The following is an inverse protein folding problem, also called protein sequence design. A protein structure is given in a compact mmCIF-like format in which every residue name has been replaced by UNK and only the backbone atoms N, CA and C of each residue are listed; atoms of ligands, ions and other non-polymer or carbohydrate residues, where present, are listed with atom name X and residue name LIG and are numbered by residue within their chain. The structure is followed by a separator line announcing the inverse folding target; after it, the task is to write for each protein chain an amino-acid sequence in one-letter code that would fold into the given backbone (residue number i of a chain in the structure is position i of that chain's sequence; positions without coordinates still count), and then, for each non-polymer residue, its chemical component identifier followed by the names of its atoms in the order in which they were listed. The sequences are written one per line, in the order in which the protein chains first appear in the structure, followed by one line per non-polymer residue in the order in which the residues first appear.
data_IF_018526332314
#
_entry.id   IF_018526332314
#
_cell.length_a   1.000
_cell.length_b   1.000
_cell.length_c   1.000
_cell.angle_alpha   90.00
_cell.angle_beta   90.00
_cell.angle_gamma   90.00
#
_symmetry.space_group_name_H-M   'P 1'
#
loop_
_entity.id
_entity.type
_entity.pdbx_description
1 polymer ?
#
# COMPACT_ATOMS: atom_id res chain seq x y z
N UNK A 1 10.54 32.71 -0.81
CA UNK A 1 9.61 31.79 -1.18
C UNK A 1 8.46 31.44 0.28
N UNK A 2 7.01 31.54 -0.04
CA UNK A 2 6.69 31.13 0.70
C UNK A 2 6.86 29.22 1.42
N UNK A 3 7.29 29.08 2.70
CA UNK A 3 7.33 27.52 3.45
C UNK A 3 5.73 27.35 2.95
N UNK A 4 5.39 26.57 1.55
CA UNK A 4 4.03 26.03 1.71
C UNK A 4 3.73 24.66 2.65
N UNK A 5 3.61 25.10 4.29
CA UNK A 5 3.51 24.21 5.01
C UNK A 5 3.13 23.04 4.57
N UNK A 6 3.67 21.93 4.51
CA UNK A 6 3.21 20.60 4.50
C UNK A 6 2.44 20.22 5.22
N UNK A 7 0.59 20.30 4.45
CA UNK A 7 -0.70 19.44 4.95
C UNK A 7 0.18 18.07 5.96
N UNK A 8 -0.14 18.23 7.32
CA UNK A 8 0.36 16.48 8.09
C UNK A 8 -0.80 16.57 8.55
N UNK A 9 -1.27 15.53 8.27
CA UNK A 9 -2.26 14.21 8.47
C UNK A 9 -1.82 13.83 10.25
N UNK A 10 -2.89 14.17 11.40
CA UNK A 10 -2.76 13.31 12.27
C UNK A 10 -3.20 11.61 12.58
N UNK A 11 -2.46 11.12 11.96
CA UNK A 11 -2.59 9.47 12.14
C UNK A 11 -2.88 8.50 13.26
N UNK A 12 -2.57 9.66 14.64
CA UNK A 12 -3.02 8.78 15.64
C UNK A 12 -1.83 7.33 15.92
N UNK A 13 -0.91 7.66 15.26
CA UNK A 13 0.23 6.46 15.18
C UNK A 13 1.22 6.66 16.63
N UNK A 14 1.21 5.77 17.19
CA UNK A 14 2.27 6.25 18.54
C UNK A 14 3.67 6.36 17.78
N UNK A 15 3.81 5.68 17.04
CA UNK A 15 5.21 5.79 15.96
C UNK A 15 5.03 5.63 14.30
N UNK A 16 5.47 6.97 13.75
CA UNK A 16 5.74 6.18 12.41
C UNK A 16 6.35 4.89 11.99
N UNK A 17 6.04 4.24 10.89
CA UNK A 17 6.11 3.22 10.28
C UNK A 17 7.40 3.99 9.43
N UNK A 18 8.68 2.93 9.27
CA UNK A 18 9.91 3.25 8.40
C UNK A 18 9.13 3.65 6.68
N UNK A 19 9.72 4.92 6.39
CA UNK A 19 9.09 5.07 4.91
C UNK A 19 9.84 3.33 4.11
N UNK A 20 8.91 3.51 2.72
CA UNK A 20 9.86 2.32 2.34
C UNK A 20 10.47 3.11 1.12
N UNK A 21 11.61 3.12 0.64
CA UNK A 21 13.02 3.24 -0.70
C UNK A 21 12.71 2.63 -1.42
N UNK A 22 12.74 2.87 -2.55
CA UNK A 22 12.66 2.80 -3.78
C UNK A 22 13.44 3.63 -5.01
N UNK A 23 14.16 3.00 -5.93
CA UNK A 23 14.40 4.00 -6.62
C UNK A 23 14.32 3.92 -7.66
N UNK A 24 13.85 5.14 -8.53
CA UNK A 24 12.95 5.52 -9.68
C UNK A 24 13.63 6.66 -10.92
N UNK A 25 14.00 5.46 -11.91
CA UNK A 25 14.83 5.39 -13.14
C UNK A 25 14.29 6.64 -13.41
N UNK A 26 13.10 6.62 -13.60
CA UNK A 26 12.53 7.58 -14.83
C UNK A 26 12.35 8.96 -13.70
N UNK A 27 12.85 9.28 -12.34
CA UNK A 27 12.75 10.72 -12.52
C UNK A 27 13.90 10.38 -12.15
N UNK A 28 15.17 9.59 -11.99
CA UNK A 28 16.82 10.05 -12.54
C UNK A 28 16.53 10.33 -13.75
N UNK A 29 16.01 10.11 -14.90
CA UNK A 29 15.93 10.45 -16.11
C UNK A 29 15.72 11.57 -16.32
N UNK A 30 14.70 12.57 -15.95
CA UNK A 30 14.15 13.71 -16.08
C UNK A 30 14.59 14.65 -14.74
N UNK A 31 15.66 14.04 -14.19
CA UNK A 31 16.98 15.25 -13.38
C UNK A 31 15.86 15.62 -12.23
N UNK A 32 14.91 14.73 -11.44
CA UNK A 32 14.23 15.48 -10.93
C UNK A 32 14.51 14.78 -9.26
N UNK A 33 15.78 13.13 -9.17
CA UNK A 33 16.21 13.12 -7.92
C UNK A 33 17.65 12.71 -8.61
N UNK A 34 18.44 12.81 -7.96
CA UNK A 34 19.90 12.52 -8.51
C UNK A 34 20.30 10.95 -8.33
N UNK A 35 20.99 10.66 -9.28
CA UNK A 35 21.46 8.66 -9.96
C UNK A 35 21.45 8.15 -8.36
N UNK A 36 20.58 7.04 -8.79
CA UNK A 36 20.89 6.03 -7.14
C UNK A 36 20.19 6.40 -5.91
N UNK A 37 19.68 8.04 -6.42
CA UNK A 37 19.14 8.48 -4.54
C UNK A 37 17.55 7.95 -4.26
N UNK A 38 17.54 7.17 -3.72
CA UNK A 38 16.55 6.39 -2.97
C UNK A 38 15.09 7.47 -2.49
N UNK A 39 14.07 7.55 -3.09
CA UNK A 39 12.69 7.88 -2.53
C UNK A 39 11.79 7.33 -1.73
N UNK A 40 11.90 8.18 -0.50
CA UNK A 40 10.85 7.50 0.31
C UNK A 40 9.38 7.99 0.12
N UNK A 41 8.56 6.23 0.32
CA UNK A 41 6.99 6.48 0.34
C UNK A 41 7.09 6.61 1.50
N UNK A 42 6.24 7.43 2.07
CA UNK A 42 5.38 7.01 3.59
C UNK A 42 4.32 6.47 3.80
N UNK A 43 3.55 6.31 4.99
CA UNK A 43 2.69 5.46 5.50
C UNK A 43 1.58 6.66 5.06
N UNK A 44 1.79 8.23 5.46
CA UNK A 44 1.04 9.14 4.95
C UNK A 44 0.76 9.38 3.48
N UNK A 45 1.66 9.12 2.83
CA UNK A 45 1.58 9.55 0.96
C UNK A 45 0.39 8.44 0.32
N UNK A 46 0.40 7.14 1.63
CA UNK A 46 -0.29 6.14 1.10
C UNK A 46 -1.94 6.73 1.73
N UNK A 47 -1.91 7.56 2.68
CA UNK A 47 -3.08 7.36 3.20
C UNK A 47 -3.68 8.84 2.68
N UNK A 48 -2.96 9.93 1.83
CA UNK A 48 -3.04 11.33 0.70
C UNK A 48 -3.71 10.16 -0.44
N UNK A 49 -2.90 9.43 -0.94
CA UNK A 49 -3.23 9.16 -2.04
C UNK A 49 -4.74 7.88 -1.91
N UNK A 50 -5.00 7.67 -0.65
CA UNK A 50 -6.46 7.05 -0.70
C UNK A 50 -7.56 7.47 -0.45
N UNK A 51 -7.14 9.16 0.23
CA UNK A 51 -8.12 9.84 0.57
C UNK A 51 -8.86 9.52 1.71
N UNK A 52 -8.43 8.24 2.86
CA UNK A 52 -8.97 7.94 3.96
C UNK A 52 -7.88 7.05 4.75
N UNK A 53 -8.41 6.09 6.34
CA UNK A 53 -7.26 5.76 6.89
C UNK A 53 -7.96 4.55 7.19
N UNK A 54 -7.75 3.42 6.71
CA UNK A 54 -8.88 1.85 6.73
C UNK A 54 -7.77 0.98 6.79
N UNK A 55 -7.72 -0.22 7.51
CA UNK A 55 -7.02 -1.68 7.42
C UNK A 55 -6.72 -1.89 6.00
N UNK A 56 -7.20 -1.51 5.13
CA UNK A 56 -6.67 -1.80 3.82
C UNK A 56 -5.44 -1.00 2.99
N UNK A 57 -5.41 0.40 3.43
CA UNK A 57 -4.67 0.84 3.52
C UNK A 57 -3.56 0.46 3.83
N UNK A 58 -3.40 0.06 5.22
CA UNK A 58 -2.51 -0.14 5.88
C UNK A 58 -2.22 -1.52 5.33
N UNK A 59 -2.45 -2.97 5.19
CA UNK A 59 -2.58 -3.65 4.33
C UNK A 59 -2.16 -3.49 3.06
N UNK A 60 -1.65 -2.56 2.12
CA UNK A 60 -1.00 -2.08 1.12
C UNK A 60 0.05 -1.60 1.40
N UNK A 61 0.17 -0.74 2.65
CA UNK A 61 1.71 -0.27 2.99
C UNK A 61 2.72 -2.01 3.45
N UNK A 62 2.53 -2.50 4.72
CA UNK A 62 2.63 -3.60 5.19
C UNK A 62 3.10 -4.54 4.02
N UNK A 63 2.09 -4.76 2.60
CA UNK A 63 2.56 -5.61 1.85
C UNK A 63 3.51 -5.24 0.80
N UNK A 64 3.18 -4.30 0.34
CA UNK A 64 4.41 -3.47 0.00
C UNK A 64 5.98 -3.50 0.23
N UNK A 65 5.72 -3.11 1.99
CA UNK A 65 7.08 -2.68 2.74
C UNK A 65 7.58 -4.17 2.78
N UNK A 66 7.03 -5.16 3.42
CA UNK A 66 7.61 -6.83 3.80
C UNK A 66 7.82 -7.07 1.93
N UNK A 67 6.96 -7.02 1.45
CA UNK A 67 7.02 -7.74 -0.05
C UNK A 67 8.51 -7.43 -0.90
N UNK A 68 8.41 -6.31 -0.62
CA UNK A 68 9.65 -5.44 -1.32
C UNK A 68 11.07 -5.95 -0.93
N UNK A 69 10.93 -5.78 0.54
CA UNK A 69 11.76 -6.37 1.13
C UNK A 69 12.43 -7.56 1.13
N UNK A 70 11.51 -8.48 1.16
CA UNK A 70 11.92 -9.91 0.77
C UNK A 70 12.64 -10.43 -0.60
N UNK A 71 12.80 -9.51 -1.15
CA UNK A 71 12.59 -9.46 -2.90
C UNK A 71 13.87 -8.56 -3.34
N UNK A 72 14.01 -7.51 -2.91
CA UNK A 72 15.18 -7.06 -2.47
C UNK A 72 16.17 -7.06 -1.52
N UNK A 73 16.06 -7.63 -0.48
CA UNK A 73 16.83 -7.11 0.78
C UNK A 73 16.79 -5.73 1.06
N UNK A 74 17.85 -5.53 1.45
CA UNK A 74 17.98 -3.96 1.86
C UNK A 74 18.13 -3.05 0.75
N UNK A 75 18.45 -3.47 -0.25
CA UNK A 75 18.69 -2.88 -1.52
C UNK A 75 17.17 -2.15 -2.17
N UNK A 76 16.78 -0.85 -2.56
CA UNK A 76 15.54 0.02 -2.90
C UNK A 76 15.11 -0.90 -3.95
N UNK A 77 13.92 -1.15 -4.04
CA UNK A 77 13.45 -1.41 -5.20
C UNK A 77 13.16 -0.79 -6.15
N UNK A 78 13.42 -0.89 -7.65
CA UNK A 78 13.30 -0.15 -8.52
C UNK A 78 11.52 0.20 -8.84
N UNK A 79 11.05 1.15 -9.08
CA UNK A 79 9.77 1.64 -9.21
C UNK A 79 9.40 1.19 -10.96
N UNK A 80 8.35 0.41 -11.23
CA UNK A 80 8.17 -0.11 -12.69
C UNK A 80 8.36 -1.14 -13.29
N UNK A 81 9.98 -2.18 -12.47
CA UNK A 81 10.33 -3.34 -12.30
C UNK A 81 9.68 -4.44 -11.92
N UNK A 82 8.81 -4.30 -11.07
CA UNK A 82 8.03 -5.11 -10.10
C UNK A 82 6.71 -5.27 -10.82
N UNK A 83 6.58 -6.70 -10.69
CA UNK A 83 4.92 -6.80 -11.49
C UNK A 83 4.12 -7.44 -10.08
N UNK A 84 2.89 -6.82 -9.78
CA UNK A 84 2.09 -7.21 -8.39
C UNK A 84 1.04 -7.90 -9.21
N UNK A 85 0.61 -9.07 -8.71
CA UNK A 85 -0.31 -10.16 -9.39
C UNK A 85 -1.31 -9.88 -7.72
N UNK A 86 -2.81 -9.45 -7.83
CA UNK A 86 -3.67 -9.85 -7.31
C UNK A 86 -4.74 -10.90 -7.36
N UNK A 87 -4.92 -12.14 -6.46
CA UNK A 87 -5.63 -13.05 -6.27
C UNK A 87 -7.10 -12.71 -6.35
N UNK A 88 -7.97 -12.08 -7.00
CA UNK A 88 -8.97 -11.24 -7.33
C UNK A 88 -9.22 -10.53 -8.71
N UNK A 89 -11.03 -9.89 -8.35
CA UNK A 89 -10.19 -8.94 -9.59
C UNK A 89 -10.56 -7.52 -8.65
N UNK A 90 -10.83 -6.32 -9.52
CA UNK A 90 -10.86 -4.95 -9.04
C UNK A 90 -11.97 -4.78 -8.08
N UNK A 91 -13.01 -5.37 -7.81
CA UNK A 91 -14.26 -5.28 -6.91
C UNK A 91 -13.83 -5.91 -5.48
N UNK A 92 -13.08 -6.84 -5.96
CA UNK A 92 -12.99 -8.28 -4.67
C UNK A 92 -11.95 -8.03 -3.45
N UNK A 93 -12.49 -7.87 -2.08
CA UNK A 93 -11.90 -7.55 -0.93
C UNK A 93 -10.81 -6.28 -1.20
N UNK A 94 -11.55 -5.09 -1.70
CA UNK A 94 -10.34 -4.48 -1.37
C UNK A 94 -9.25 -4.09 -2.61
N UNK A 95 -9.45 -4.82 -3.66
CA UNK A 95 -8.06 -5.07 -4.42
C UNK A 95 -7.53 -3.70 -5.53
N UNK A 96 -8.92 -3.18 -6.27
CA UNK A 96 -8.70 -1.98 -6.71
C UNK A 96 -8.52 -0.74 -5.74
N UNK A 97 -8.72 -0.35 -4.80
CA UNK A 97 -7.84 0.78 -3.77
C UNK A 97 -6.80 0.50 -3.56
N UNK A 98 -6.46 -1.03 -3.33
CA UNK A 98 -4.86 -1.52 -2.91
C UNK A 98 -3.49 -1.31 -4.28
N UNK A 99 -4.64 -1.82 -5.67
CA UNK A 99 -3.81 -1.81 -6.81
C UNK A 99 -3.40 0.13 -7.06
N UNK A 100 -3.90 1.20 -6.43
CA UNK A 100 -3.46 2.57 -6.38
C UNK A 100 -2.53 2.80 -6.07
N UNK A 101 -2.41 2.35 -4.51
CA UNK A 101 -1.06 2.57 -3.76
C UNK A 101 -0.47 1.85 -3.82
N UNK A 102 -0.27 0.43 -4.80
CA UNK A 102 0.75 -0.28 -5.45
C UNK A 102 1.43 0.29 -6.34
N UNK A 103 0.44 0.95 -7.29
CA UNK A 103 1.14 2.08 -8.49
C UNK A 103 1.75 3.35 -7.36
N UNK A 104 0.91 4.08 -6.83
CA UNK A 104 2.09 5.13 -5.83
C UNK A 104 3.50 4.47 -5.52
N UNK A 105 3.21 3.54 -5.01
CA UNK A 105 4.94 2.77 -3.97
C UNK A 105 5.67 2.37 -5.23
N UNK A 106 5.51 1.57 -6.17
CA UNK A 106 6.13 0.83 -6.97
C UNK A 106 5.80 0.92 -8.75
N UNK A 107 4.76 1.73 -8.90
CA UNK A 107 4.69 1.72 -10.11
C UNK A 107 3.74 0.95 -10.94
N UNK A 108 3.32 -0.53 -10.08
CA UNK A 108 3.05 -1.54 -10.83
C UNK A 108 1.35 -0.69 -11.02
N UNK A 109 0.75 -0.80 -12.00
CA UNK A 109 -0.77 -0.11 -12.57
C UNK A 109 -0.97 -1.17 -13.54
N UNK A 110 -2.58 -1.21 -13.32
CA UNK A 110 -3.33 -2.38 -14.37
C UNK A 110 -3.37 -1.58 -15.53
N UNK A 111 -4.19 -1.72 -16.40
CA UNK A 111 -4.57 -0.82 -17.60
C UNK A 111 -4.65 0.51 -17.63
N UNK A 112 -4.70 1.27 -16.42
CA UNK A 112 -4.84 2.69 -16.48
C UNK A 112 -3.53 3.15 -16.19
N UNK A 113 -2.12 2.42 -16.05
CA UNK A 113 -0.72 2.99 -15.91
C UNK A 113 -0.46 3.72 -16.81
N UNK A 114 0.62 4.72 -17.07
CA UNK A 114 1.49 5.23 -17.74
C UNK A 114 2.47 4.78 -18.73
N UNK A 115 1.91 4.42 -19.83
CA UNK A 115 2.25 3.75 -21.06
C UNK A 115 3.75 3.58 -21.39
N UNK A 116 4.49 4.54 -20.40
CA UNK A 116 5.93 4.36 -20.70
C UNK A 116 6.06 6.10 -22.22
N UNK A 117 7.25 6.37 -22.25
CA UNK A 117 8.00 6.88 -23.26
C UNK A 117 8.15 6.79 -24.56
N UNK A 118 8.12 7.27 -26.02
CA UNK A 118 8.45 6.29 -26.75
C UNK A 118 7.62 4.69 -27.32
N UNK A 119 8.87 3.93 -27.24
CA UNK A 119 8.39 2.72 -27.29
C UNK A 119 8.40 2.20 -26.04
N UNK A 120 7.77 2.65 -25.09
CA UNK A 120 7.39 1.96 -23.44
C UNK A 120 8.37 2.27 -22.69
N UNK A 121 9.49 3.09 -22.62
CA UNK A 121 10.33 3.37 -22.12
C UNK A 121 9.88 3.67 -20.63
N UNK A 122 10.06 3.44 -19.16
CA UNK A 122 9.52 3.67 -17.96
C UNK A 122 8.15 3.64 -17.65
N UNK A 123 7.48 2.14 -18.72
CA UNK A 123 6.27 1.87 -18.87
C UNK A 123 5.89 1.61 -17.19
N UNK A 124 4.37 1.78 -16.85
CA UNK A 124 4.17 1.70 -15.49
C UNK A 124 2.86 0.35 -15.73
N UNK A 125 2.29 0.92 -16.74
CA UNK A 125 0.63 -0.01 -17.24
C UNK A 125 1.02 -1.35 -17.45
N UNK A 126 0.04 -2.16 -16.99
CA UNK A 126 0.17 -3.56 -17.24
C UNK A 126 1.09 -4.36 -16.47
N UNK A 127 1.28 -3.73 -15.00
CA UNK A 127 2.39 -4.38 -14.03
C UNK A 127 1.28 -5.00 -12.69
N UNK A 128 0.87 -3.71 -12.73
CA UNK A 128 -0.81 -4.61 -11.79
C UNK A 128 -1.83 -5.80 -12.25
N UNK A 129 -1.86 -6.99 -11.83
CA UNK A 129 -2.64 -7.89 -12.54
C UNK A 129 -3.50 -8.05 -11.81
N UNK A 130 -4.63 -8.15 -11.87
CA UNK A 130 -5.86 -9.34 -11.33
C UNK A 130 -6.04 -10.87 -12.08
N UNK A 131 -6.47 -11.27 -11.17
CA UNK A 131 -6.79 -13.06 -11.44
C UNK A 131 -8.25 -12.96 -10.89
N UNK A 132 -9.13 -12.49 -11.58
CA UNK A 132 -10.87 -12.51 -11.23
C UNK A 132 -11.16 -14.05 -10.95
N UNK A 133 -10.40 -14.99 -11.92
CA UNK A 133 -10.38 -16.07 -12.14
C UNK A 133 -9.66 -17.11 -10.55
N UNK A 134 -8.98 -16.41 -9.82
CA UNK A 134 -8.69 -16.99 -8.56
C UNK A 134 -9.15 -16.54 -7.82
N UNK A 135 -9.63 -16.45 -6.52
CA UNK A 135 -10.09 -15.46 -5.50
C UNK A 135 -9.38 -15.99 -4.52
N UNK A 136 -8.69 -16.00 -3.97
CA UNK A 136 -7.97 -15.66 -2.49
C UNK A 136 -7.54 -14.36 -1.36
N UNK A 137 -7.90 -14.54 -0.70
CA UNK A 137 -8.22 -13.52 0.31
C UNK A 137 -6.67 -13.18 0.61
N UNK A 138 -6.72 -11.34 0.93
CA UNK A 138 -5.72 -11.46 0.82
C UNK A 138 -4.08 -11.66 0.19
N UNK A 139 -4.52 -12.46 -0.82
CA UNK A 139 -3.20 -13.06 -1.51
C UNK A 139 -2.66 -12.25 -2.54
N UNK A 140 -1.66 -12.26 -2.97
CA UNK A 140 -0.39 -11.19 -3.71
C UNK A 140 0.85 -11.95 -4.27
N UNK A 141 1.15 -11.93 -5.45
CA UNK A 141 2.54 -12.42 -5.23
C UNK A 141 3.10 -10.80 -6.00
N UNK A 142 4.54 -10.75 -5.66
CA UNK A 142 5.42 -9.98 -6.23
C UNK A 142 6.42 -10.03 -7.14
N UNK A 143 6.82 -9.95 -8.28
CA UNK A 143 7.76 -10.15 -9.45
C UNK A 143 8.43 -9.30 -9.54
N UNK A 144 10.16 -9.54 -9.70
CA UNK A 144 10.86 -8.89 -10.20
C UNK A 144 11.27 -8.90 -11.43
N UNK A 145 10.95 -8.16 -12.47
CA UNK A 145 10.97 -8.13 -13.96
C UNK A 145 12.48 -8.37 -14.66
N UNK A 146 13.53 -7.91 -13.78
CA UNK A 146 14.66 -8.24 -14.36
C UNK A 146 15.60 -9.82 -14.27
N UNK A 147 14.88 -10.41 -13.31
CA UNK A 147 15.66 -12.00 -13.03
C UNK A 147 14.68 -12.76 -12.36
N UNK A 148 13.24 -12.32 -12.66
CA UNK A 148 12.16 -13.30 -12.56
C UNK A 148 11.91 -13.63 -11.31
N UNK A 149 12.51 -13.68 -10.00
CA UNK A 149 12.53 -13.66 -8.85
C UNK A 149 11.20 -13.22 -8.13
N UNK A 150 10.46 -14.00 -7.20
CA UNK A 150 9.25 -13.81 -6.74
C UNK A 150 8.62 -14.26 -5.36
N UNK A 151 8.07 -13.45 -5.18
CA UNK A 151 7.50 -13.32 -3.46
C UNK A 151 6.05 -13.77 -3.27
N UNK A 152 6.08 -14.56 -2.88
CA UNK A 152 3.98 -14.53 -2.26
C UNK A 152 4.05 -13.91 -0.78
N UNK A 153 2.98 -13.32 -0.91
CA UNK A 153 2.76 -12.15 0.45
C UNK A 153 1.37 -12.43 0.29
N UNK A 154 0.92 -12.75 1.96
CA UNK A 154 -0.16 -13.24 2.45
C UNK A 154 -0.66 -12.16 3.41
N UNK A 155 -1.94 -10.91 3.23
CA UNK A 155 -1.61 -10.23 4.87
C UNK A 155 -2.95 -10.24 5.71
N UNK A 156 -2.28 -10.53 6.68
CA UNK A 156 -3.17 -11.04 7.73
C UNK A 156 -3.52 -10.54 9.22
N UNK A 157 -4.69 -9.27 8.52
CA UNK A 157 -5.28 -8.20 9.72
C UNK A 157 -5.77 -8.60 10.80
N UNK A 158 -5.80 -10.43 10.78
CA UNK A 158 -6.94 -10.93 11.94
C UNK A 158 -6.17 -11.25 13.21
N UNK A 159 -4.82 -11.16 12.97
CA UNK A 159 -3.88 -11.04 14.00
C UNK A 159 -3.97 -9.97 15.07
N UNK A 160 -4.39 -8.80 14.85
CA UNK A 160 -5.16 -7.95 15.26
C UNK A 160 -6.86 -7.74 15.28
N UNK A 161 -7.13 -8.24 16.41
CA UNK A 161 -8.59 -8.66 16.86
C UNK A 161 -9.51 -7.18 16.01
N UNK A 162 -10.96 -7.25 15.58
CA UNK A 162 -11.84 -5.68 15.39
C UNK A 162 -11.87 -5.87 16.90
N UNK A 163 -12.28 -4.30 17.69
CA UNK A 163 -12.27 -4.33 18.41
C UNK A 163 -14.14 -4.77 18.53
N UNK A 164 -14.55 -5.20 19.34
CA UNK A 164 -15.91 -5.71 19.89
C UNK A 164 -16.84 -4.91 19.69
N UNK A 165 -16.37 -3.59 19.85
CA UNK A 165 -17.67 -2.39 19.84
C UNK A 165 -17.65 -1.42 18.52
N UNK A 166 -17.00 -2.43 17.70
CA UNK A 166 -17.21 -0.91 16.29
C UNK A 166 -18.09 -1.72 16.11
N UNK A 167 -18.84 -2.94 15.76
CA UNK A 167 -19.77 -3.06 15.30
C UNK A 167 -21.29 -1.91 15.43
N UNK A 168 -21.20 -2.19 16.92
CA UNK A 168 -22.17 -1.35 17.88
C UNK A 168 -22.21 0.09 17.71
N UNK A 169 -21.25 0.65 17.35
CA UNK A 169 -21.03 1.78 16.79
C UNK A 169 -21.37 2.63 15.53
N UNK A 170 -20.95 1.47 14.79
CA UNK A 170 -20.76 1.95 13.06
C UNK A 170 -22.27 2.15 12.82
N UNK A 171 -23.14 1.54 13.28
CA UNK A 171 -24.58 1.99 12.33
C UNK A 171 -25.01 3.32 12.90
N UNK A 172 -25.00 3.99 13.89
CA UNK A 172 -25.68 5.30 14.47
C UNK A 172 -24.42 6.10 13.91
N UNK A 173 -22.94 5.34 13.46
CA UNK A 173 -21.86 6.82 13.66
C UNK A 173 -22.43 6.91 11.63
N UNK A 174 -22.85 6.00 11.21
CA UNK A 174 -22.51 6.16 9.81
C UNK A 174 -23.84 6.69 9.30
N UNK A 175 -24.96 6.13 9.66
CA UNK A 175 -26.73 6.44 9.44
C UNK A 175 -27.12 7.56 9.84
N UNK A 176 -26.85 7.94 11.15
CA UNK A 176 -27.36 9.51 11.86
C UNK A 176 -26.51 10.62 12.64
N UNK A 177 -24.80 10.08 12.06
CA UNK A 177 -24.19 10.86 12.46
C UNK A 177 -24.41 11.38 13.76
N UNK A 178 -24.43 10.81 14.91
CA UNK A 178 -24.65 11.10 16.29
C UNK A 178 -23.17 10.86 17.00
N UNK A 179 -22.74 12.42 17.05
CA UNK A 179 -21.71 12.96 17.86
C UNK A 179 -20.69 11.31 18.55
N UNK A 180 -21.23 11.03 19.72
CA UNK A 180 -20.74 9.87 20.51
C UNK A 180 -20.39 9.09 19.83
N UNK A 181 -21.27 8.35 18.56
CA UNK A 181 -21.39 7.23 17.79
C UNK A 181 -19.84 7.48 17.06
N UNK A 182 -19.95 8.94 16.47
CA UNK A 182 -18.56 8.66 15.26
C UNK A 182 -17.43 9.16 16.12
N UNK A 183 -17.26 10.01 17.40
CA UNK A 183 -16.34 9.65 18.09
C UNK A 183 -15.71 8.36 19.07
N UNK A 184 -16.34 7.92 18.89
CA UNK A 184 -15.92 6.44 19.78
C UNK A 184 -15.94 5.75 18.40
N UNK A 185 -16.54 5.33 17.30
CA UNK A 185 -16.14 5.09 15.78
C UNK A 185 -14.74 5.24 15.33
N UNK A 186 -14.42 6.47 15.49
CA UNK A 186 -13.40 7.43 15.08
C UNK A 186 -12.02 6.74 16.12
N UNK A 187 -12.07 6.73 16.98
CA UNK A 187 -10.94 6.09 18.08
C UNK A 187 -10.88 4.78 18.11
N UNK A 188 -11.85 3.59 17.85
CA UNK A 188 -11.79 2.25 17.51
C UNK A 188 -11.49 2.07 16.13
N UNK A 189 -11.51 2.51 15.33
CA UNK A 189 -10.87 2.93 13.59
C UNK A 189 -9.87 3.16 14.07
N UNK A 190 -9.58 4.38 14.02
CA UNK A 190 -7.98 4.46 14.33
C UNK A 190 -6.55 3.52 14.54
N UNK A 191 -7.41 3.20 16.20
CA UNK A 191 -6.97 2.15 17.20
C UNK A 191 -6.82 1.39 16.22
N UNK A 192 -7.55 0.50 15.63
CA UNK A 192 -6.80 -0.78 15.14
C UNK A 192 -6.25 -0.59 14.05
N UNK A 193 -6.35 0.37 13.12
CA UNK A 193 -4.98 0.80 12.27
C UNK A 193 -3.82 0.90 12.76
N UNK A 194 -3.82 1.59 14.10
CA UNK A 194 -2.19 1.86 14.51
C UNK A 194 -1.91 0.68 15.01
N UNK A 195 -2.84 -0.70 15.30
CA UNK A 195 -2.27 -1.61 16.14
C UNK A 195 -1.82 -2.96 15.18
N UNK A 196 -2.58 -2.66 13.50
CA UNK A 196 -1.86 -3.09 12.71
C UNK A 196 -0.55 -2.72 12.02
N UNK A 197 -0.28 -1.69 11.93
CA UNK A 197 0.81 -0.75 11.73
C UNK A 197 1.91 -1.51 12.76
N UNK A 198 1.75 -1.31 14.36
CA UNK A 198 2.77 -1.92 15.52
C UNK A 198 2.46 -3.47 15.06
N UNK A 199 1.68 -4.41 14.38
CA UNK A 199 1.77 -5.85 14.27
C UNK A 199 2.83 -5.99 13.71
N UNK A 200 3.01 -5.55 12.40
CA UNK A 200 4.36 -5.26 11.11
C UNK A 200 4.29 -6.65 10.74
N UNK A 201 5.72 -6.84 10.61
CA UNK A 201 5.53 -8.45 10.31
C UNK A 201 4.73 -9.51 10.67
N UNK A 202 4.32 -9.11 11.78
CA UNK A 202 3.40 -10.22 12.42
C UNK A 202 2.05 -10.41 11.71
N UNK A 203 1.80 -9.42 10.69
CA UNK A 203 0.54 -9.34 10.07
C UNK A 203 0.75 -9.64 8.48
N UNK A 204 1.74 -9.97 8.12
CA UNK A 204 1.66 -10.33 6.62
C UNK A 204 2.69 -11.74 6.80
N UNK A 205 2.58 -12.88 5.79
CA UNK A 205 3.36 -13.88 5.83
C UNK A 205 3.28 -14.07 4.30
N UNK A 206 5.01 -13.97 4.11
CA UNK A 206 6.37 -14.17 3.20
C UNK A 206 6.65 -15.62 2.41
N UNK A 207 6.07 -15.92 1.31
CA UNK A 207 6.91 -17.52 0.73
C UNK A 207 7.75 -17.00 -0.26
N UNK A 208 8.93 -17.45 -0.18
CA UNK A 208 9.81 -17.50 -1.83
C UNK A 208 9.72 -18.79 -2.47
N UNK A 209 9.40 -18.39 -3.78
CA UNK A 209 9.25 -18.80 -5.12
C UNK A 209 10.35 -19.30 -5.19
#
# INVERSE_FOLDING_TARGET
MAHTAREHLDLNLRTPPPPILIRDPFLEFLGLVAPAEPVAVTFEDLVKAAGHLCPTVAGAYLLMRHGLLALYGEQPAVRGDVRVTAYGGPTDFGYGPISQLVNLVIGAAPETGFGGLGPGRFRRRGLFVFRPDDLRHNEFELERLDRGEAVHVTYEPTVVPAPKDLGAVMGPALTTGEAAAVERFRGLWLGRVAEILEADARAVKITRK
#
